data_IF_783534499217
#
_entry.id   IF_783534499217
#
_cell.length_a   1.000
_cell.length_b   1.000
_cell.length_c   1.000
_cell.angle_alpha   90.00
_cell.angle_beta   90.00
_cell.angle_gamma   90.00
#
_symmetry.space_group_name_H-M   'P 1'
#
loop_
_entity.id
_entity.type
_entity.pdbx_description
1 polymer ?
#
# COMPACT_ATOMS: atom_id res chain seq x y z
N UNK A 1 -12.70 -2.90 25.17
CA UNK A 1 -13.06 -3.54 23.91
C UNK A 1 -13.11 -1.89 23.36
N UNK A 2 -12.30 -1.89 22.23
CA UNK A 2 -12.47 -1.01 21.27
C UNK A 2 -13.10 -0.90 20.35
N UNK A 3 -14.66 0.03 20.45
CA UNK A 3 -15.42 0.69 19.55
C UNK A 3 -14.69 1.46 18.11
N UNK A 4 -14.28 -0.20 17.50
CA UNK A 4 -13.53 -0.18 16.33
C UNK A 4 -15.21 0.90 15.29
N UNK A 5 -14.40 1.70 14.25
CA UNK A 5 -15.66 3.07 13.23
C UNK A 5 -16.14 1.49 12.86
N UNK A 6 -17.11 1.49 12.45
CA UNK A 6 -17.84 0.70 11.16
C UNK A 6 -17.64 1.36 10.33
N UNK A 7 -17.36 0.81 8.87
CA UNK A 7 -16.49 1.34 7.80
C UNK A 7 -18.13 2.42 7.41
N UNK A 8 -19.44 2.26 7.91
CA UNK A 8 -20.62 2.94 7.67
C UNK A 8 -20.62 4.45 7.89
N UNK A 9 -19.23 4.01 9.38
CA UNK A 9 -18.99 5.62 9.97
C UNK A 9 -17.73 6.16 8.99
N UNK A 10 -17.49 5.56 7.96
CA UNK A 10 -16.38 6.25 7.09
C UNK A 10 -16.69 6.77 5.79
N UNK A 11 -18.34 6.67 5.26
CA UNK A 11 -18.41 6.63 4.34
C UNK A 11 -20.46 7.40 4.27
N UNK A 12 -20.57 7.16 5.47
CA UNK A 12 -21.91 8.14 5.71
C UNK A 12 -21.62 9.28 6.17
N UNK A 13 -22.63 10.53 5.78
CA UNK A 13 -22.70 11.53 6.76
C UNK A 13 -23.81 11.93 7.78
N UNK A 14 -23.53 11.95 9.14
CA UNK A 14 -23.78 12.26 10.14
C UNK A 14 -24.71 13.71 10.38
N UNK A 15 -25.71 13.57 11.34
CA UNK A 15 -25.79 15.13 11.71
C UNK A 15 -24.92 16.52 11.56
N UNK A 16 -23.53 15.83 12.35
CA UNK A 16 -22.77 16.33 13.03
C UNK A 16 -21.77 16.78 11.60
N UNK A 17 -21.58 15.48 10.78
CA UNK A 17 -20.70 15.80 9.55
C UNK A 17 -21.76 16.93 9.06
N UNK A 18 -22.65 17.16 8.68
CA UNK A 18 -23.59 18.04 8.14
C UNK A 18 -23.36 19.52 8.49
N UNK A 19 -23.73 19.33 9.60
CA UNK A 19 -23.35 20.78 10.67
C UNK A 19 -22.02 21.39 10.22
N UNK A 20 -21.20 20.86 10.39
CA UNK A 20 -19.68 21.06 10.08
C UNK A 20 -19.48 21.49 8.98
N UNK A 21 -20.07 20.98 7.81
CA UNK A 21 -19.79 21.54 6.42
C UNK A 21 -20.89 22.37 6.14
N UNK A 22 -21.93 23.19 6.64
CA UNK A 22 -22.68 24.36 6.91
C UNK A 22 -21.79 25.34 7.19
N UNK A 23 -21.22 25.44 8.45
CA UNK A 23 -19.99 25.78 8.97
C UNK A 23 -19.31 26.60 8.05
N UNK A 24 -18.45 25.31 7.50
CA UNK A 24 -17.41 25.29 6.84
C UNK A 24 -17.89 26.82 5.55
N UNK A 25 -19.21 26.90 5.27
CA UNK A 25 -19.64 27.99 4.00
C UNK A 25 -19.46 28.98 4.35
N UNK A 26 -20.14 29.16 5.68
CA UNK A 26 -20.50 30.81 6.83
C UNK A 26 -19.30 31.20 6.96
N UNK A 27 -18.70 32.51 6.19
CA UNK A 27 -17.57 33.07 6.73
C UNK A 27 -17.83 33.52 8.16
N UNK A 28 -17.21 33.39 9.14
CA UNK A 28 -17.03 33.23 10.75
C UNK A 28 -17.67 32.50 11.73
N UNK A 29 -17.55 31.32 10.97
CA UNK A 29 -18.57 30.36 12.29
C UNK A 29 -17.33 28.78 12.69
N UNK A 30 -16.14 28.77 11.39
CA UNK A 30 -15.34 28.05 10.99
C UNK A 30 -13.68 28.71 11.43
N UNK A 31 -13.39 28.16 12.58
CA UNK A 31 -11.68 28.61 12.73
C UNK A 31 -11.15 27.63 12.31
N UNK A 32 -10.35 28.16 11.52
CA UNK A 32 -9.35 27.28 10.61
C UNK A 32 -7.99 27.04 11.65
N UNK A 33 -7.59 28.02 12.07
CA UNK A 33 -6.11 27.56 13.18
C UNK A 33 -6.61 26.89 14.22
N UNK A 34 -7.51 27.14 15.57
CA UNK A 34 -7.66 26.47 16.21
C UNK A 34 -8.45 24.92 15.83
N UNK A 35 -8.99 24.70 15.04
CA UNK A 35 -9.26 23.19 14.55
C UNK A 35 -8.35 22.66 14.04
N UNK A 36 -7.50 23.34 13.77
CA UNK A 36 -6.27 22.62 12.92
C UNK A 36 -5.18 22.20 14.01
N UNK A 37 -5.25 23.23 15.40
CA UNK A 37 -4.11 23.15 16.46
C UNK A 37 -4.97 21.88 17.40
N UNK A 38 -5.44 21.03 17.45
CA UNK A 38 -6.36 20.06 17.97
C UNK A 38 -6.39 18.86 17.26
N UNK A 39 -6.49 18.64 15.90
CA UNK A 39 -6.08 17.44 15.55
C UNK A 39 -5.51 16.45 15.52
N UNK A 40 -5.50 15.29 15.86
CA UNK A 40 -5.07 13.95 16.50
C UNK A 40 -5.50 13.16 15.40
N UNK A 41 -5.04 11.76 15.08
CA UNK A 41 -5.06 10.82 14.50
C UNK A 41 -6.61 10.01 14.59
N UNK A 42 -6.93 9.73 15.89
CA UNK A 42 -8.96 9.44 16.04
C UNK A 42 -9.40 10.66 14.84
N UNK A 43 -9.53 11.68 15.06
CA UNK A 43 -9.99 12.74 14.20
C UNK A 43 -9.92 12.41 12.75
N UNK A 44 -9.41 11.23 12.13
CA UNK A 44 -8.58 11.24 10.75
C UNK A 44 -10.33 10.92 10.02
N UNK A 45 -10.94 9.63 10.85
CA UNK A 45 -12.05 9.21 10.43
C UNK A 45 -12.95 10.17 10.05
N UNK A 46 -13.11 11.45 11.07
CA UNK A 46 -14.15 12.39 10.90
C UNK A 46 -13.30 13.58 9.52
N UNK A 47 -12.25 13.76 9.52
CA UNK A 47 -11.38 14.64 8.44
C UNK A 47 -11.50 13.73 7.12
N UNK A 48 -11.37 13.03 6.95
CA UNK A 48 -11.65 12.13 5.77
C UNK A 48 -12.89 11.95 5.16
N UNK A 49 -14.07 12.06 6.15
CA UNK A 49 -15.54 12.32 5.33
C UNK A 49 -15.79 13.47 5.01
N UNK A 50 -15.59 14.19 6.06
CA UNK A 50 -15.86 15.81 5.05
C UNK A 50 -14.59 16.17 4.41
N UNK A 51 -13.71 15.69 4.13
CA UNK A 51 -12.72 16.10 3.06
C UNK A 51 -13.67 15.40 1.26
N UNK A 52 -14.14 14.38 1.62
CA UNK A 52 -14.42 13.51 0.81
C UNK A 52 -15.90 14.53 -0.07
N UNK A 53 -16.73 15.11 1.15
CA UNK A 53 -17.74 15.74 0.57
C UNK A 53 -17.72 17.35 0.36
N UNK A 54 -16.31 18.04 0.71
CA UNK A 54 -16.25 19.64 0.45
C UNK A 54 -14.87 19.35 -0.31
N UNK A 55 -14.83 20.25 -1.39
CA UNK A 55 -13.70 20.44 -1.95
C UNK A 55 -13.26 21.72 -1.42
N UNK A 56 -13.59 22.72 -0.83
CA UNK A 56 -12.83 23.39 0.51
C UNK A 56 -12.29 23.27 1.16
N UNK A 57 -12.82 22.46 2.34
CA UNK A 57 -11.82 22.15 3.18
C UNK A 57 -11.03 20.51 2.72
N UNK A 58 -11.16 19.67 1.65
CA UNK A 58 -9.89 19.25 1.32
C UNK A 58 -8.97 20.20 0.49
N UNK A 59 -8.94 21.33 0.15
CA UNK A 59 -8.07 22.29 -0.24
C UNK A 59 -7.16 22.86 1.41
N UNK A 60 -7.93 23.19 2.30
CA UNK A 60 -7.99 23.60 3.24
C UNK A 60 -6.67 22.29 4.25
N UNK A 61 -7.28 21.45 4.08
CA UNK A 61 -6.40 20.08 4.74
C UNK A 61 -4.97 20.09 3.67
N UNK A 62 -5.15 20.54 2.07
CA UNK A 62 -3.44 20.05 1.89
C UNK A 62 -2.70 21.27 1.77
N UNK A 63 -3.10 22.55 2.68
CA UNK A 63 -1.95 23.59 1.98
C UNK A 63 -1.34 23.39 3.29
N UNK A 64 -0.06 23.87 2.21
CA UNK A 64 1.40 23.88 2.86
C UNK A 64 1.58 24.36 4.54
N UNK A 65 1.06 25.51 5.49
CA UNK A 65 1.12 25.37 6.89
C UNK A 65 1.08 24.19 7.29
N UNK A 66 0.00 23.24 6.86
CA UNK A 66 -0.58 22.51 8.07
C UNK A 66 0.19 20.71 7.19
N UNK A 67 1.34 20.91 6.43
CA UNK A 67 2.04 19.42 5.88
C UNK A 67 2.77 18.87 7.30
N UNK A 68 3.40 20.29 8.09
CA UNK A 68 4.36 19.43 9.18
C UNK A 68 2.92 18.59 9.99
N UNK A 69 1.55 19.23 10.55
CA UNK A 69 0.57 18.83 11.30
C UNK A 69 0.68 16.90 10.36
N UNK A 70 0.38 16.71 9.41
CA UNK A 70 0.31 15.86 8.40
C UNK A 70 1.03 14.43 8.44
N UNK A 71 2.48 15.50 8.75
CA UNK A 71 3.76 14.15 8.89
C UNK A 71 3.96 14.10 10.28
N UNK A 72 3.16 14.46 11.22
CA UNK A 72 2.97 14.36 12.76
C UNK A 72 2.49 13.31 12.97
N UNK A 73 1.06 13.11 12.48
CA UNK A 73 0.11 12.68 11.89
C UNK A 73 0.21 10.73 11.29
N UNK A 74 0.99 11.36 10.08
CA UNK A 74 1.72 10.10 9.49
C UNK A 74 2.55 8.85 10.02
N UNK A 75 3.43 9.84 11.09
CA UNK A 75 4.32 9.43 12.17
C UNK A 75 3.49 8.62 12.89
N UNK A 76 2.87 8.97 13.52
CA UNK A 76 1.72 8.38 14.68
C UNK A 76 1.19 7.44 14.40
N UNK A 77 0.60 6.99 13.08
CA UNK A 77 0.01 6.28 12.53
C UNK A 77 1.06 4.46 12.29
N UNK A 78 2.03 5.27 12.35
CA UNK A 78 3.42 3.59 12.42
C UNK A 78 3.15 3.18 14.11
N UNK A 79 3.06 3.97 14.95
CA UNK A 79 2.86 3.16 16.29
C UNK A 79 1.38 2.92 16.51
N UNK A 80 0.32 3.37 16.00
CA UNK A 80 -1.08 2.67 15.82
C UNK A 80 -0.50 1.22 15.37
N UNK A 81 -0.38 0.95 13.94
CA UNK A 81 0.21 -0.14 13.36
C UNK A 81 0.84 -1.09 14.23
N UNK A 82 1.81 -0.68 14.72
CA UNK A 82 2.88 -1.73 15.44
C UNK A 82 2.45 -1.73 16.98
N UNK A 83 1.62 -1.15 17.09
CA UNK A 83 1.54 -1.31 18.85
C UNK A 83 1.38 -2.17 19.67
N UNK A 84 0.87 -3.25 19.26
CA UNK A 84 1.23 -4.89 19.73
C UNK A 84 2.54 -5.44 19.81
N UNK A 85 3.29 -4.84 19.23
CA UNK A 85 5.18 -5.29 18.91
C UNK A 85 5.64 -4.95 19.99
N UNK A 86 6.91 -6.11 20.13
CA UNK A 86 7.34 -5.54 21.70
C UNK A 86 8.24 -3.98 21.42
N UNK A 87 8.41 -3.42 20.09
CA UNK A 87 9.07 -2.09 19.94
C UNK A 87 7.97 -1.58 18.96
N UNK A 88 7.18 -0.67 19.60
CA UNK A 88 6.04 -0.27 18.31
C UNK A 88 6.83 1.12 17.33
N UNK A 89 7.34 1.35 16.33
CA UNK A 89 7.98 2.22 15.15
C UNK A 89 6.54 3.51 14.96
N UNK A 90 7.51 4.41 15.05
CA UNK A 90 6.91 5.47 14.55
C UNK A 90 7.35 5.90 12.84
N UNK A 91 6.63 6.39 11.91
CA UNK A 91 7.02 6.37 10.53
C UNK A 91 8.19 7.33 10.40
N UNK A 92 9.19 7.17 9.85
CA UNK A 92 9.94 8.27 9.48
C UNK A 92 8.81 8.98 8.23
N UNK A 93 9.07 10.51 8.68
CA UNK A 93 8.90 11.66 7.54
C UNK A 93 9.53 11.67 6.20
N UNK A 94 8.82 11.47 5.14
CA UNK A 94 9.39 11.98 3.56
C UNK A 94 9.75 13.07 3.29
N UNK A 95 11.23 13.39 3.13
CA UNK A 95 12.07 14.69 3.37
C UNK A 95 11.78 15.41 1.41
N UNK A 96 10.40 15.02 1.01
CA UNK A 96 10.34 15.56 0.04
C UNK A 96 8.82 16.91 -0.06
N UNK A 97 8.89 18.36 -0.12
CA UNK A 97 8.42 19.00 0.35
C UNK A 97 6.91 19.37 -0.68
N UNK A 98 7.29 18.47 -1.72
CA UNK A 98 5.92 18.86 -2.50
C UNK A 98 4.98 17.37 -2.31
N UNK A 99 5.35 16.32 -1.58
CA UNK A 99 4.54 15.62 -1.00
C UNK A 99 3.23 15.90 -0.41
N UNK A 100 1.82 15.33 -0.91
CA UNK A 100 1.03 15.44 -0.50
C UNK A 100 0.73 14.30 0.65
N UNK A 101 1.12 15.46 2.27
CA UNK A 101 1.11 14.23 3.35
C UNK A 101 0.07 14.38 3.92
N UNK A 102 -0.67 14.98 3.37
CA UNK A 102 -3.07 14.62 3.73
C UNK A 102 -2.66 13.72 3.53
N UNK A 103 -2.66 13.42 2.10
CA UNK A 103 -3.28 12.06 1.45
C UNK A 103 -2.13 10.96 1.87
N UNK A 104 -1.30 11.01 2.46
CA UNK A 104 -0.15 10.36 2.84
C UNK A 104 -0.89 9.13 4.49
N UNK A 105 -1.06 10.35 4.59
CA UNK A 105 -1.64 10.01 6.31
C UNK A 105 -2.81 9.45 6.15
N UNK A 106 -3.89 10.11 4.92
CA UNK A 106 -5.06 9.35 4.97
C UNK A 106 -5.04 7.71 4.50
N UNK A 107 -4.42 7.71 3.86
CA UNK A 107 -3.63 6.43 2.77
C UNK A 107 -3.03 5.10 3.99
N UNK A 108 -1.87 5.38 4.92
CA UNK A 108 -1.79 5.04 5.98
C UNK A 108 -2.76 5.21 6.82
N UNK A 109 -3.71 5.61 7.43
CA UNK A 109 -4.88 5.02 8.35
C UNK A 109 -6.04 4.46 7.24
N UNK A 110 -6.26 4.70 6.59
CA UNK A 110 -7.15 3.64 5.76
C UNK A 110 -6.61 1.96 6.17
N UNK A 111 -5.11 1.92 5.42
CA UNK A 111 -4.97 1.17 6.28
C UNK A 111 -4.61 0.64 7.51
N UNK A 112 -4.65 1.11 8.36
CA UNK A 112 -4.56 0.97 9.77
C UNK A 112 -5.86 0.36 10.37
N UNK A 113 -7.20 1.19 9.67
CA UNK A 113 -8.37 0.56 9.84
C UNK A 113 -8.78 -0.95 9.50
N UNK A 114 -7.99 -1.14 7.97
CA UNK A 114 -8.34 -2.05 7.56
C UNK A 114 -7.38 -3.03 8.26
N UNK A 115 -6.22 -3.31 9.11
CA UNK A 115 -5.46 -4.40 9.64
C UNK A 115 -6.25 -4.37 10.54
N UNK A 116 -7.21 -3.74 11.58
CA UNK A 116 -8.23 -3.60 13.11
C UNK A 116 -9.20 -4.93 12.37
N UNK A 117 -9.93 -4.53 10.88
CA UNK A 117 -11.05 -5.19 10.65
C UNK A 117 -10.21 -6.49 10.19
N UNK A 118 -9.21 -6.63 10.10
CA UNK A 118 -8.35 -8.03 9.56
C UNK A 118 -8.72 -8.78 10.79
N UNK A 119 -8.05 -8.49 11.93
CA UNK A 119 -7.48 -8.78 13.06
C UNK A 119 -9.53 -9.81 13.76
N UNK A 120 -10.26 -8.97 13.20
CA UNK A 120 -11.66 -9.51 13.75
C UNK A 120 -11.85 -10.96 13.25
N UNK A 121 -12.37 -12.09 13.63
CA UNK A 121 -12.96 -12.97 13.11
C UNK A 121 -13.95 -12.83 12.04
N UNK A 122 -13.61 -13.93 11.15
CA UNK A 122 -14.68 -13.42 9.85
C UNK A 122 -13.23 -13.80 8.76
N UNK A 123 -13.81 -13.72 7.42
CA UNK A 123 -13.39 -13.94 6.31
C UNK A 123 -12.18 -13.09 5.69
N UNK A 124 -11.38 -12.95 5.23
CA UNK A 124 -10.23 -12.50 5.11
C UNK A 124 -10.11 -11.44 3.72
N UNK A 125 -11.32 -11.28 2.73
CA UNK A 125 -11.42 -10.45 2.05
C UNK A 125 -13.15 -9.72 1.82
N UNK A 126 -13.34 -9.28 2.69
CA UNK A 126 -14.97 -8.77 2.76
C UNK A 126 -14.85 -8.28 1.79
N UNK A 127 -16.25 -7.27 1.19
CA UNK A 127 -15.97 -6.09 0.66
C UNK A 127 -15.87 -4.74 0.99
N UNK A 128 -16.37 -4.62 2.53
CA UNK A 128 -15.35 -3.83 3.17
C UNK A 128 -14.01 -3.71 3.36
N UNK A 129 -13.55 -4.59 3.17
CA UNK A 129 -11.55 -5.02 4.41
C UNK A 129 -11.40 -3.85 2.69
N UNK A 130 -11.75 -5.00 1.24
CA UNK A 130 -10.98 -4.39 0.02
C UNK A 130 -11.86 -3.28 -0.57
N UNK A 131 -12.51 -2.80 -0.18
CA UNK A 131 -12.61 -1.19 -0.26
C UNK A 131 -11.73 -0.12 0.14
N UNK A 132 -11.50 -0.58 1.99
CA UNK A 132 -10.47 0.22 2.16
C UNK A 132 -8.90 -0.05 1.43
N UNK A 133 -8.77 -1.08 1.07
CA UNK A 133 -7.40 -1.34 0.62
C UNK A 133 -7.02 -0.41 -0.77
N UNK A 134 -8.48 -0.33 -1.74
CA UNK A 134 -8.69 0.22 -3.05
C UNK A 134 -8.31 1.49 -2.94
N UNK A 135 -8.89 2.08 -1.62
CA UNK A 135 -9.16 4.21 -0.91
C UNK A 135 -7.76 3.95 -0.86
N UNK A 136 -6.93 3.08 0.24
CA UNK A 136 -5.66 3.80 0.27
C UNK A 136 -4.95 3.15 -0.91
N UNK A 137 -4.31 2.19 -1.38
CA UNK A 137 -3.71 2.38 -2.44
C UNK A 137 -3.52 3.68 -3.43
N UNK A 138 -4.46 4.43 -3.77
CA UNK A 138 -5.55 4.93 -4.13
C UNK A 138 -4.32 6.62 -3.86
N UNK A 139 -4.06 6.54 -2.38
CA UNK A 139 -3.46 7.43 -1.28
C UNK A 139 -1.86 6.60 -1.22
N UNK A 140 -1.32 6.26 -1.96
CA UNK A 140 0.21 5.85 -2.02
C UNK A 140 0.75 5.09 -1.04
N UNK A 141 -0.46 4.71 0.36
CA UNK A 141 -0.19 3.86 1.16
C UNK A 141 0.33 2.03 0.63
N UNK A 142 1.77 2.02 0.72
CA UNK A 142 2.44 1.00 0.35
C UNK A 142 1.79 -0.29 1.23
N UNK A 143 1.75 -0.42 2.38
CA UNK A 143 1.40 -1.46 2.94
C UNK A 143 -0.31 -2.00 2.54
N UNK A 144 -1.15 -0.72 2.12
CA UNK A 144 -2.18 -1.11 1.32
C UNK A 144 -2.03 -1.43 -0.14
N UNK A 145 -1.12 -1.11 -0.71
CA UNK A 145 -0.86 -1.57 -2.11
C UNK A 145 -0.18 -3.34 -1.83
N UNK A 146 1.01 -3.63 -0.79
CA UNK A 146 1.04 -4.79 -0.51
C UNK A 146 0.26 -5.87 -0.20
N UNK A 147 -0.55 -5.30 0.64
CA UNK A 147 -2.07 -6.52 1.15
C UNK A 147 -3.07 -6.49 -0.05
N UNK A 148 -3.34 -5.22 -0.70
CA UNK A 148 -4.41 -5.40 -2.38
C UNK A 148 -3.63 -6.29 -3.16
N UNK A 149 -2.40 -6.24 -3.20
CA UNK A 149 -1.50 -7.40 -4.65
C UNK A 149 -1.85 -9.11 -3.75
N UNK A 150 -1.73 -9.11 -2.50
CA UNK A 150 -1.79 -10.19 -2.22
C UNK A 150 -3.26 -11.06 -2.62
N UNK A 151 -4.29 -10.26 -2.40
CA UNK A 151 -5.49 -10.71 -2.47
C UNK A 151 -6.18 -10.49 -4.11
N UNK A 152 -5.35 -9.67 -4.90
CA UNK A 152 -4.87 -10.39 -6.24
C UNK A 152 -4.25 -11.48 -6.84
N UNK A 153 -3.41 -12.05 -6.21
CA UNK A 153 -2.43 -12.69 -6.08
C UNK A 153 -3.28 -14.56 -5.95
N UNK A 154 -4.05 -14.06 -4.68
CA UNK A 154 -5.00 -15.38 -4.14
C UNK A 154 -6.05 -15.32 -5.27
N UNK A 155 -6.57 -14.23 -5.98
CA UNK A 155 -7.93 -14.41 -6.68
C UNK A 155 -7.54 -15.47 -7.88
N UNK A 156 -6.26 -14.69 -8.48
CA UNK A 156 -5.80 -15.83 -9.56
C UNK A 156 -5.30 -16.70 -9.33
N UNK A 157 -4.65 -17.29 -8.45
CA UNK A 157 -4.01 -18.24 -7.88
C UNK A 157 -5.16 -19.65 -7.74
N UNK A 158 -6.55 -19.20 -6.76
CA UNK A 158 -8.06 -19.80 -6.78
C UNK A 158 -9.15 -19.54 -7.71
N UNK A 159 -8.46 -19.03 -8.92
CA UNK A 159 -9.28 -18.81 -9.99
C UNK A 159 -10.67 -18.48 -9.45
N UNK A 160 -10.86 -17.30 -8.72
CA UNK A 160 -12.24 -16.82 -8.10
C UNK A 160 -11.90 -15.21 -8.40
N UNK A 161 -12.60 -15.46 -9.70
CA UNK A 161 -12.77 -14.13 -10.81
C UNK A 161 -13.98 -13.86 -10.69
N UNK A 162 -14.54 -11.71 -11.14
CA UNK A 162 -15.55 -12.15 -11.10
C UNK A 162 -16.02 -11.58 -12.90
N UNK A 163 -17.39 -12.16 -13.34
CA UNK A 163 -17.20 -12.50 -14.42
C UNK A 163 -17.00 -11.53 -15.69
N UNK A 164 -16.23 -10.60 -15.44
CA UNK A 164 -15.60 -9.20 -16.31
C UNK A 164 -13.79 -9.23 -15.73
N UNK A 165 -13.60 -9.51 -14.46
CA UNK A 165 -11.67 -10.04 -14.34
C UNK A 165 -11.22 -11.15 -15.28
N UNK A 166 -10.10 -10.89 -15.39
CA UNK A 166 -9.44 -11.78 -16.34
C UNK A 166 -8.25 -11.62 -15.57
N UNK A 167 -7.38 -12.75 -15.45
CA UNK A 167 -6.28 -12.98 -14.83
C UNK A 167 -4.77 -12.05 -14.97
N UNK A 168 -4.51 -11.66 -16.59
CA UNK A 168 -3.92 -10.57 -16.82
C UNK A 168 -4.26 -9.17 -16.64
N UNK A 169 -5.50 -9.08 -16.43
CA UNK A 169 -6.08 -7.90 -16.28
C UNK A 169 -5.61 -7.52 -14.64
N UNK A 170 -5.55 -8.53 -13.73
CA UNK A 170 -5.51 -8.34 -12.42
C UNK A 170 -3.61 -8.02 -11.75
N UNK A 171 -3.36 -9.05 -13.16
CA UNK A 171 -1.94 -8.86 -12.71
C UNK A 171 -1.44 -7.35 -13.34
N UNK A 172 -1.49 -6.42 -14.70
CA UNK A 172 -1.52 -5.32 -14.74
C UNK A 172 -1.91 -4.63 -13.76
N UNK A 173 -2.77 -4.72 -13.10
CA UNK A 173 -3.93 -3.64 -12.32
C UNK A 173 -2.34 -4.24 -10.87
N UNK A 174 -1.99 -5.30 -10.13
CA UNK A 174 -0.88 -5.72 -9.52
C UNK A 174 0.58 -4.64 -9.75
N UNK A 175 0.39 -4.66 -10.80
CA UNK A 175 1.76 -3.95 -11.49
C UNK A 175 2.07 -2.84 -11.80
N UNK A 176 0.68 -2.05 -11.50
CA UNK A 176 0.67 -0.64 -11.83
C UNK A 176 0.59 -0.03 -10.25
N UNK A 177 -0.33 -0.69 -9.58
CA UNK A 177 0.18 -0.54 -8.33
C UNK A 177 1.23 0.05 -7.34
N UNK A 178 2.15 -1.39 -7.83
CA UNK A 178 3.78 -1.63 -7.26
C UNK A 178 4.33 0.10 -7.97
N UNK A 179 4.24 0.31 -9.32
CA UNK A 179 4.74 0.90 -10.11
C UNK A 179 4.40 2.74 -9.59
N UNK A 180 2.96 2.80 -9.00
CA UNK A 180 3.09 4.53 -8.76
C UNK A 180 3.97 4.79 -7.16
N UNK A 181 4.24 3.70 -6.72
CA UNK A 181 5.20 3.65 -5.29
C UNK A 181 6.43 3.95 -5.29
N UNK A 182 7.07 3.52 -6.91
CA UNK A 182 8.56 3.48 -7.27
C UNK A 182 9.61 4.57 -6.37
N UNK A 183 8.43 5.72 -6.91
CA UNK A 183 9.39 7.35 -6.64
C UNK A 183 9.74 7.39 -4.96
N UNK A 184 8.50 7.02 -4.27
CA UNK A 184 8.16 7.08 -2.34
C UNK A 184 8.86 6.03 -1.64
N UNK A 185 8.84 4.98 -2.17
CA UNK A 185 9.18 3.52 -1.41
C UNK A 185 10.30 3.21 -2.18
N UNK A 186 11.10 3.18 -3.23
CA UNK A 186 12.36 3.20 -3.97
C UNK A 186 12.50 1.53 -4.08
N UNK A 187 13.39 0.98 -2.97
CA UNK A 187 13.82 -0.17 -3.11
C UNK A 187 12.96 -1.02 -2.48
N UNK A 188 11.89 -0.49 -1.63
CA UNK A 188 10.67 -1.63 -1.34
C UNK A 188 9.75 -1.74 -2.09
N UNK A 189 9.53 -0.76 -2.86
CA UNK A 189 8.42 -0.75 -3.95
C UNK A 189 8.87 -1.65 -5.33
N UNK A 190 10.41 -1.31 -5.41
CA UNK A 190 11.26 -2.04 -6.77
C UNK A 190 10.90 -3.93 -6.05
N UNK A 191 11.34 -4.34 -4.98
CA UNK A 191 11.07 -5.71 -4.49
C UNK A 191 9.49 -6.13 -4.24
N UNK A 192 8.99 -5.30 -3.74
CA UNK A 192 7.41 -5.60 -4.45
C UNK A 192 6.67 -5.95 -5.86
N UNK A 193 7.11 -5.05 -6.51
CA UNK A 193 7.56 -5.14 -7.97
C UNK A 193 8.03 -6.90 -8.75
N UNK A 194 8.80 -6.67 -8.13
CA UNK A 194 10.30 -8.22 -8.57
C UNK A 194 8.99 -9.55 -8.11
N UNK A 195 8.25 -9.39 -7.00
CA UNK A 195 7.22 -10.30 -6.37
C UNK A 195 6.29 -10.39 -7.50
N UNK A 196 5.57 -9.66 -8.01
CA UNK A 196 4.85 -9.40 -9.06
C UNK A 196 4.58 -10.05 -10.03
N UNK A 197 5.99 -9.77 -10.91
CA UNK A 197 6.50 -10.57 -11.65
C UNK A 197 7.04 -12.01 -11.36
N UNK A 198 7.08 -12.21 -10.59
CA UNK A 198 7.56 -13.52 -10.04
C UNK A 198 5.81 -14.27 -9.95
N UNK A 199 5.22 -13.71 -9.62
CA UNK A 199 3.63 -14.02 -9.70
C UNK A 199 3.31 -14.58 -11.39
N UNK A 200 3.42 -13.47 -11.44
CA UNK A 200 2.99 -13.52 -13.36
C UNK A 200 3.52 -14.70 -13.96
N UNK A 201 4.96 -15.09 -13.93
CA UNK A 201 5.89 -16.13 -14.53
C UNK A 201 4.74 -17.11 -14.22
N UNK A 202 4.81 -17.59 -12.83
CA UNK A 202 4.46 -18.84 -12.22
C UNK A 202 2.88 -18.53 -12.88
N UNK A 203 2.13 -17.98 -13.18
CA UNK A 203 0.60 -18.19 -13.73
C UNK A 203 1.34 -18.56 -15.39
N UNK A 204 2.19 -17.71 -16.04
CA UNK A 204 2.55 -17.64 -17.21
C UNK A 204 3.46 -19.57 -17.87
N UNK A 205 3.91 -19.62 -16.54
CA UNK A 205 4.37 -21.32 -16.79
C UNK A 205 3.10 -22.15 -16.14
N UNK A 206 2.16 -22.20 -15.62
CA UNK A 206 1.19 -22.77 -15.37
C UNK A 206 0.51 -22.75 -17.13
N UNK A 207 -0.01 -21.81 -18.16
CA UNK A 207 -0.27 -22.06 -18.66
C UNK A 207 0.56 -22.21 -20.26
N UNK A 208 1.94 -22.88 -19.52
CA UNK A 208 2.49 -23.42 -20.58
C UNK A 208 3.43 -22.29 -21.36
N UNK A 209 3.23 -20.94 -20.90
CA UNK A 209 3.67 -19.89 -21.94
C UNK A 209 5.63 -19.89 -21.93
N UNK A 210 6.03 -20.43 -22.31
CA UNK A 210 7.49 -20.01 -21.64
C UNK A 210 8.59 -18.72 -21.99
N UNK A 211 7.61 -18.13 -23.41
CA UNK A 211 8.04 -16.35 -23.70
C UNK A 211 7.33 -15.68 -22.87
N UNK A 212 6.92 -15.89 -22.00
CA UNK A 212 6.14 -15.33 -21.19
C UNK A 212 6.47 -15.17 -19.69
N UNK A 213 7.08 -16.36 -19.18
CA UNK A 213 7.89 -16.80 -18.18
C UNK A 213 9.31 -16.17 -18.46
N UNK A 214 9.81 -16.35 -19.37
CA UNK A 214 11.77 -15.52 -19.46
C UNK A 214 11.30 -14.26 -19.50
N UNK A 215 10.57 -13.45 -20.43
CA UNK A 215 9.68 -12.14 -20.25
C UNK A 215 9.66 -11.70 -18.55
N UNK A 216 8.93 -11.95 -18.14
CA UNK A 216 8.04 -11.76 -17.09
C UNK A 216 9.35 -12.08 -15.52
N UNK A 217 10.39 -13.04 -15.84
CA UNK A 217 12.06 -13.34 -15.05
C UNK A 217 12.48 -12.38 -15.11
N UNK A 218 12.78 -11.84 -16.63
CA UNK A 218 13.88 -10.68 -17.00
C UNK A 218 13.53 -9.17 -16.58
N UNK A 219 11.92 -9.46 -16.63
CA UNK A 219 11.31 -7.81 -15.96
C UNK A 219 11.80 -7.51 -14.07
N UNK A 220 11.35 -8.76 -14.09
CA UNK A 220 11.70 -9.13 -12.27
C UNK A 220 13.41 -8.96 -11.73
N UNK A 221 14.02 -9.34 -12.81
CA UNK A 221 15.62 -9.66 -12.15
C UNK A 221 15.99 -7.80 -12.85
N UNK A 222 15.49 -7.01 -13.52
CA UNK A 222 15.38 -5.60 -13.98
C UNK A 222 15.34 -4.46 -12.47
N UNK A 223 13.95 -5.33 -12.50
CA UNK A 223 13.48 -4.55 -10.41
C UNK A 223 14.21 -5.22 -9.64
N UNK A 224 15.31 -6.08 -9.45
CA UNK A 224 15.92 -6.23 -8.41
C UNK A 224 17.20 -5.48 -8.84
N UNK A 225 17.83 -5.13 -9.63
CA UNK A 225 18.81 -3.66 -10.02
C UNK A 225 18.94 -2.66 -9.71
N UNK A 226 17.14 -2.32 -10.25
CA UNK A 226 16.78 -1.19 -9.70
C UNK A 226 16.50 -1.20 -8.28
N UNK A 227 16.31 -1.94 -7.27
CA UNK A 227 16.13 -2.01 -5.86
C UNK A 227 17.49 -1.48 -5.25
N UNK A 228 18.24 -2.87 -6.12
CA UNK A 228 19.83 -2.17 -5.25
C UNK A 228 20.20 -0.69 -5.52
N UNK A 229 20.16 -0.66 -6.70
CA UNK A 229 20.78 1.37 -6.84
C UNK A 229 19.43 2.16 -5.74
N UNK A 230 18.60 1.72 -5.34
CA UNK A 230 17.85 2.61 -4.16
C UNK A 230 17.81 2.65 -2.93
N UNK A 231 18.74 1.10 -2.51
CA UNK A 231 18.72 0.72 -1.32
C UNK A 231 18.78 1.11 -0.33
N UNK A 232 20.36 2.22 -0.53
CA UNK A 232 20.85 3.10 0.36
C UNK A 232 20.03 4.52 0.33
N UNK A 233 19.59 4.83 -0.25
CA UNK A 233 18.25 5.68 0.06
C UNK A 233 17.26 5.65 0.74
N UNK A 234 16.77 3.67 0.65
CA UNK A 234 15.32 4.18 0.77
C UNK A 234 15.54 3.62 2.32
N UNK A 235 16.79 3.44 3.13
CA UNK A 235 16.23 2.60 4.48
C UNK A 235 15.27 3.48 5.44
N UNK A 236 14.85 4.97 5.03
CA UNK A 236 13.65 5.19 6.04
C UNK A 236 12.47 4.82 5.31
N UNK A 237 12.12 4.73 4.12
CA UNK A 237 10.92 3.85 3.14
C UNK A 237 10.88 2.44 3.75
N UNK A 238 11.90 1.95 3.66
CA UNK A 238 12.40 0.46 3.91
C UNK A 238 11.32 0.36 5.35
N UNK A 239 12.06 0.84 5.86
CA UNK A 239 11.92 0.92 7.77
C UNK A 239 10.33 1.37 7.60
N UNK A 240 9.68 2.45 7.21
CA UNK A 240 8.06 2.44 7.47
C UNK A 240 7.62 1.26 6.65
N UNK A 241 7.59 1.00 5.27
CA UNK A 241 6.91 0.16 4.48
C UNK A 241 6.94 -1.34 4.95
N UNK A 242 8.18 -1.97 5.55
CA UNK A 242 8.40 -3.00 6.12
C UNK A 242 7.78 -3.22 7.64
N UNK A 243 7.36 -2.03 8.45
CA UNK A 243 7.34 -1.92 9.54
C UNK A 243 8.45 -2.53 10.96
N UNK A 244 9.72 -2.00 10.16
CA UNK A 244 10.85 -1.81 10.48
C UNK A 244 11.22 -3.51 10.68
N UNK A 245 10.99 -4.46 9.68
CA UNK A 245 11.72 -5.76 9.69
C UNK A 245 12.84 -5.81 8.57
N UNK A 246 12.82 -5.10 7.69
CA UNK A 246 13.86 -4.99 6.79
C UNK A 246 12.92 -5.71 4.98
N UNK A 247 14.12 -5.72 4.40
CA UNK A 247 13.12 -6.04 3.18
C UNK A 247 13.14 -7.12 2.95
N UNK A 248 13.05 -8.24 3.70
CA UNK A 248 12.82 -9.68 3.40
C UNK A 248 11.10 -9.72 3.55
N UNK A 249 10.61 -8.51 4.50
CA UNK A 249 8.76 -8.21 4.12
C UNK A 249 8.33 -8.46 3.08
N UNK A 250 9.02 -7.60 2.32
CA UNK A 250 8.56 -7.32 0.80
C UNK A 250 8.32 -8.33 -0.10
N UNK A 251 8.98 -9.47 0.06
CA UNK A 251 9.25 -10.69 -0.99
C UNK A 251 9.06 -11.97 -0.38
N UNK A 252 8.43 -13.11 -1.24
CA UNK A 252 8.37 -14.62 -0.97
C UNK A 252 9.34 -14.92 -0.54
N UNK A 253 10.50 -14.56 -1.32
CA UNK A 253 11.61 -15.65 -0.97
C UNK A 253 12.54 -14.73 0.55
N UNK A 254 12.06 -14.04 1.18
CA UNK A 254 12.34 -14.05 2.52
C UNK A 254 13.51 -13.26 2.67
N UNK A 255 14.25 -12.33 1.25
CA UNK A 255 15.82 -12.17 1.53
C UNK A 255 15.49 -10.56 1.39
N UNK A 256 16.63 -10.47 2.11
CA UNK A 256 17.10 -8.36 2.16
C UNK A 256 18.18 -8.29 1.14
N UNK A 257 18.94 -9.07 0.25
CA UNK A 257 19.50 -8.84 -0.54
C UNK A 257 18.57 -8.35 -1.94
N UNK A 258 18.46 -7.33 -2.75
CA UNK A 258 17.79 -7.92 -4.25
C UNK A 258 18.89 -8.31 -5.34
N UNK A 259 19.96 -8.40 -4.54
CA UNK A 259 21.45 -9.52 -5.49
C UNK A 259 20.60 -10.65 -5.23
N UNK A 260 20.33 -11.18 -4.20
CA UNK A 260 20.45 -12.50 -3.73
C UNK A 260 18.94 -13.22 -4.48
N UNK A 261 17.82 -11.84 -4.83
CA UNK A 261 16.58 -12.16 -5.18
C UNK A 261 16.80 -12.78 -6.43
N UNK A 262 17.68 -12.03 -7.51
CA UNK A 262 18.15 -11.96 -8.74
C UNK A 262 18.36 -13.21 -9.01
N UNK A 263 19.43 -13.97 -8.02
CA UNK A 263 19.82 -15.46 -8.14
C UNK A 263 18.91 -16.46 -8.23
N UNK A 264 17.76 -16.31 -7.10
CA UNK A 264 16.92 -16.90 -7.06
C UNK A 264 15.52 -16.93 -8.05
N UNK A 265 15.72 -16.31 -8.20
CA UNK A 265 14.81 -15.94 -10.09
C UNK A 265 16.04 -17.03 -10.79
N UNK A 266 16.92 -16.46 -11.00
CA UNK A 266 17.85 -17.33 -11.99
C UNK A 266 17.46 -18.67 -12.03
N UNK A 267 17.95 -19.38 -10.67
CA UNK A 267 17.92 -21.00 -10.24
C UNK A 267 16.41 -21.46 -10.57
N UNK A 268 15.37 -20.55 -10.83
CA UNK A 268 13.88 -20.70 -10.67
C UNK A 268 13.49 -21.05 -11.94
N UNK A 269 14.32 -20.24 -12.83
CA UNK A 269 14.22 -20.45 -14.00
C UNK A 269 14.74 -21.38 -14.98
N UNK A 270 16.23 -21.56 -14.56
CA UNK A 270 16.68 -22.92 -15.10
C UNK A 270 16.32 -24.35 -14.78
N UNK A 271 15.40 -24.03 -13.49
CA UNK A 271 14.90 -25.36 -13.00
C UNK A 271 14.07 -26.05 -13.76
N UNK A 272 13.09 -24.89 -14.14
CA UNK A 272 11.37 -24.91 -14.79
C UNK A 272 12.03 -25.34 -16.35
N UNK A 273 12.73 -24.48 -16.94
CA UNK A 273 12.91 -24.24 -18.18
C UNK A 273 14.17 -24.56 -18.98
N UNK A 274 15.15 -24.79 -18.03
CA UNK A 274 16.91 -25.11 -19.00
C UNK A 274 17.05 -26.88 -18.88
N UNK A 275 16.44 -27.62 -18.35
CA UNK A 275 16.66 -28.83 -18.66
C UNK A 275 16.09 -29.48 -19.22
N UNK A 276 15.42 -28.95 -20.63
CA UNK A 276 14.66 -29.48 -21.87
C UNK A 276 15.86 -29.34 -22.88
N UNK A 277 17.41 -29.28 -23.01
CA UNK A 277 17.79 -28.80 -23.94
C UNK A 277 19.33 -30.20 -24.03
N UNK A 278 18.65 -31.42 -23.57
CA UNK A 278 19.67 -32.77 -23.36
C UNK A 278 19.01 -33.41 -25.14
N UNK A 279 19.51 -33.30 -25.99
CA UNK A 279 18.84 -34.22 -27.05
C UNK A 279 18.87 -35.53 -26.49
N UNK A 280 17.95 -36.37 -26.04
CA UNK A 280 18.27 -38.21 -26.09
C UNK A 280 19.29 -38.67 -27.65
N UNK A 281 20.16 -38.76 -27.36
CA UNK A 281 20.84 -39.46 -28.44
C UNK A 281 20.34 -41.15 -28.36
#
# INVERSE_FOLDING_TARGET
MSNLPKLRDLTQLNAVDFLFIRNLRTHNAFNEEEFFKQVKVDDLSFIIRISKESNYFNTLCKQSKYKKLWDVIYSQIGLYLTAKETTPISFFVHDDPNLDSFSLAKGAYLFYLYDLLRQEPGADYTPTKIKLLKEAVNLKSIHATQHYNQFLFYKIEHNDLEPDEDKRTLFKEAIANCKQELELYGSYAYMMLVETYFHYAKWAASEGNSDLVIKAIEAAQQNCSLAKKHLEKSTQSIHNASLGRGLAFSNSFNVESPDEAKVLLQQWLEKNYTSQSAPRV
#
